data_IF_865997796089
#
_entry.id   IF_865997796089
#
_cell.length_a   1.000
_cell.length_b   1.000
_cell.length_c   1.000
_cell.angle_alpha   90.00
_cell.angle_beta   90.00
_cell.angle_gamma   90.00
#
_symmetry.space_group_name_H-M   'P 1'
#
loop_
_entity.id
_entity.type
_entity.pdbx_description
1 polymer ?
#
# COMPACT_ATOMS: atom_id res chain seq x y z
N UNK A 1 -25.60 24.72 -15.08
CA UNK A 1 -24.12 24.32 -15.33
C UNK A 1 -23.55 23.92 -13.43
N UNK A 2 -23.46 22.58 -13.07
CA UNK A 2 -23.17 22.32 -11.76
C UNK A 2 -21.36 22.09 -12.78
N UNK A 3 -20.33 22.89 -12.08
CA UNK A 3 -18.97 22.63 -11.66
C UNK A 3 -19.14 21.19 -10.20
N UNK A 4 -18.53 20.43 -10.77
CA UNK A 4 -17.89 19.58 -9.98
C UNK A 4 -16.20 19.69 -9.32
N UNK A 5 -16.08 20.52 -8.27
CA UNK A 5 -14.53 20.58 -7.68
C UNK A 5 -13.74 19.38 -8.23
N UNK A 6 -12.61 19.25 -8.74
CA UNK A 6 -11.77 18.15 -8.92
C UNK A 6 -11.12 18.23 -8.15
N UNK A 7 -10.73 17.37 -6.88
CA UNK A 7 -10.25 17.03 -5.82
C UNK A 7 -9.04 16.90 -6.43
N UNK A 8 -7.83 17.67 -6.31
CA UNK A 8 -6.60 17.33 -6.67
C UNK A 8 -6.18 16.76 -5.65
N UNK A 9 -6.02 15.05 -5.82
CA UNK A 9 -5.23 14.55 -4.82
C UNK A 9 -3.79 14.72 -5.37
N UNK A 10 -3.18 15.19 -3.77
CA UNK A 10 -1.85 15.50 -3.86
C UNK A 10 -1.22 14.72 -2.95
N UNK A 11 -0.67 13.95 -3.90
CA UNK A 11 0.52 12.43 -3.76
C UNK A 11 1.70 12.64 -3.22
N UNK A 12 2.00 12.82 -1.88
CA UNK A 12 3.35 13.09 -1.28
C UNK A 12 4.44 11.25 -1.40
N UNK A 13 5.78 11.56 -1.55
CA UNK A 13 6.79 10.77 -1.62
C UNK A 13 8.11 10.66 -0.93
N UNK A 14 7.90 9.94 0.42
CA UNK A 14 8.89 9.94 1.69
C UNK A 14 9.95 8.51 0.86
N UNK A 15 11.15 8.71 0.89
CA UNK A 15 12.58 7.95 0.81
C UNK A 15 13.61 7.83 1.96
N UNK A 16 14.10 7.14 2.31
CA UNK A 16 15.09 6.56 2.90
C UNK A 16 16.58 5.75 2.82
N UNK A 17 17.60 6.82 2.85
CA UNK A 17 18.74 6.01 2.56
C UNK A 17 19.79 5.88 4.08
N UNK A 18 20.73 5.10 4.23
CA UNK A 18 21.58 5.38 5.24
C UNK A 18 23.28 6.07 5.28
N UNK A 19 23.39 6.95 6.13
CA UNK A 19 24.62 7.41 6.06
C UNK A 19 25.16 7.33 7.29
N UNK A 20 27.14 7.14 7.59
CA UNK A 20 27.54 6.96 8.92
C UNK A 20 27.99 8.23 9.67
N UNK A 21 26.92 8.36 10.94
CA UNK A 21 27.46 9.68 11.66
C UNK A 21 26.90 9.79 13.11
N UNK A 22 27.16 10.23 13.86
CA UNK A 22 26.72 9.87 15.39
C UNK A 22 25.62 10.35 16.01
N UNK A 23 24.80 9.87 17.15
CA UNK A 23 24.09 9.26 16.97
C UNK A 23 22.56 10.69 17.58
N UNK A 24 22.16 10.67 15.93
CA UNK A 24 21.31 11.07 15.77
C UNK A 24 19.80 10.66 16.45
N UNK A 25 19.22 10.91 17.49
CA UNK A 25 18.52 9.73 17.74
C UNK A 25 17.52 9.12 16.41
N UNK A 26 17.14 8.20 16.30
CA UNK A 26 16.51 7.28 15.23
C UNK A 26 15.24 7.81 14.96
N UNK A 27 15.00 8.28 14.35
CA UNK A 27 13.34 8.84 14.30
C UNK A 27 12.41 7.49 14.45
N UNK A 28 11.89 7.29 15.48
CA UNK A 28 10.90 6.02 16.25
C UNK A 28 9.65 6.80 15.23
N UNK A 29 8.82 4.91 14.55
CA UNK A 29 7.54 5.30 14.32
C UNK A 29 6.53 5.65 15.30
N UNK A 30 7.00 6.49 16.23
CA UNK A 30 5.92 7.42 16.80
C UNK A 30 6.15 9.08 16.65
N UNK A 31 7.58 9.11 16.00
CA UNK A 31 7.61 10.47 15.96
C UNK A 31 6.43 10.95 14.62
N UNK A 32 6.25 12.14 15.11
CA UNK A 32 5.25 13.04 13.99
C UNK A 32 5.09 13.57 12.85
N UNK A 33 6.46 13.08 12.45
CA UNK A 33 7.29 13.08 11.25
C UNK A 33 7.08 11.78 10.31
N UNK A 34 5.93 10.80 10.80
CA UNK A 34 5.84 9.01 9.73
C UNK A 34 7.19 8.90 9.69
N UNK A 35 7.48 8.49 10.68
CA UNK A 35 9.04 8.00 10.66
C UNK A 35 8.92 6.31 9.81
N UNK A 36 9.02 6.18 8.72
CA UNK A 36 9.11 5.02 8.69
C UNK A 36 10.41 3.97 8.96
N UNK A 37 10.25 2.86 9.56
CA UNK A 37 11.52 2.37 9.79
C UNK A 37 11.60 1.08 9.05
N UNK A 38 12.22 0.52 8.70
CA UNK A 38 12.52 -0.87 8.29
C UNK A 38 13.79 -1.56 9.06
N UNK A 39 12.63 -2.91 10.13
CA UNK A 39 13.78 -3.61 10.94
C UNK A 39 13.84 -5.24 10.56
N UNK A 40 15.44 -5.39 10.17
CA UNK A 40 15.27 -6.72 10.28
C UNK A 40 15.21 -7.58 11.58
N UNK A 41 14.12 -8.86 11.01
CA UNK A 41 14.47 -10.05 12.47
C UNK A 41 15.42 -10.96 12.12
N UNK A 42 16.43 -10.04 13.65
CA UNK A 42 18.16 -11.38 14.04
C UNK A 42 17.47 -12.58 14.25
N UNK A 43 16.03 -13.16 15.06
CA UNK A 43 15.91 -14.34 14.72
C UNK A 43 15.80 -15.62 13.94
N UNK A 44 15.30 -14.85 12.75
CA UNK A 44 14.45 -15.43 11.57
C UNK A 44 15.52 -14.22 10.40
N UNK A 45 16.52 -14.88 10.16
CA UNK A 45 17.38 -14.44 8.38
C UNK A 45 16.12 -14.31 7.14
N UNK A 46 15.89 -13.13 6.82
CA UNK A 46 15.44 -12.85 5.68
C UNK A 46 13.81 -12.27 6.12
N UNK A 47 13.66 -12.02 7.46
CA UNK A 47 12.19 -11.62 7.67
C UNK A 47 12.20 -10.41 8.41
N UNK A 48 11.44 -9.48 7.92
CA UNK A 48 11.21 -8.11 8.15
C UNK A 48 10.51 -7.36 8.69
N UNK A 49 10.42 -6.11 9.63
CA UNK A 49 8.84 -5.56 10.19
C UNK A 49 9.03 -4.61 10.00
N UNK A 50 8.10 -3.50 8.58
CA UNK A 50 8.49 -2.42 8.49
C UNK A 50 7.51 -0.97 9.69
N UNK A 51 7.70 -0.26 9.72
CA UNK A 51 6.48 0.45 11.32
C UNK A 51 6.75 2.19 10.16
N UNK A 52 5.48 2.21 10.88
CA UNK A 52 5.54 4.10 9.80
C UNK A 52 4.35 4.53 12.04
N UNK A 53 4.43 5.90 11.42
CA UNK A 53 3.24 6.28 12.34
C UNK A 53 2.10 6.69 11.03
N UNK A 54 0.75 5.82 11.55
CA UNK A 54 -0.44 5.84 10.58
C UNK A 54 -1.53 6.90 10.77
N UNK A 55 -1.11 8.19 10.86
CA UNK A 55 -1.92 9.54 10.52
C UNK A 55 -3.52 9.30 10.24
N UNK A 56 -4.37 10.04 11.26
CA UNK A 56 -5.56 9.51 11.13
C UNK A 56 -5.97 10.37 9.40
N UNK A 57 -6.39 10.14 9.07
CA UNK A 57 -7.42 10.57 7.60
C UNK A 57 -6.57 10.46 6.31
N UNK A 58 -5.38 9.94 7.05
CA UNK A 58 -4.51 9.17 5.51
C UNK A 58 -5.08 7.60 5.44
N UNK A 59 -4.60 6.97 4.01
CA UNK A 59 -4.85 6.14 3.87
C UNK A 59 -3.27 5.62 3.31
N UNK A 60 -2.72 4.63 3.56
CA UNK A 60 -1.18 4.32 3.31
C UNK A 60 -0.67 2.93 2.78
N UNK A 61 -0.68 3.26 1.30
CA UNK A 61 -0.23 1.55 0.19
C UNK A 61 1.33 1.90 0.49
N UNK A 62 1.55 0.52 0.91
CA UNK A 62 3.42 0.27 0.91
C UNK A 62 3.99 -0.26 -0.33
N UNK A 63 4.96 0.38 -0.62
CA UNK A 63 5.37 0.12 -2.47
C UNK A 63 6.84 -0.54 -1.77
N UNK A 64 7.16 -1.58 -2.69
CA UNK A 64 8.58 -2.36 -2.71
C UNK A 64 8.90 -1.81 -4.51
N UNK A 65 10.34 -2.07 -3.97
CA UNK A 65 11.25 -2.46 -4.95
C UNK A 65 12.27 -3.07 -4.81
N UNK A 66 13.51 -3.95 -5.75
CA UNK A 66 14.44 -4.39 -5.55
C UNK A 66 15.85 -4.00 -5.79
N UNK A 67 15.79 -2.52 -6.71
CA UNK A 67 16.38 -2.10 -7.60
C UNK A 67 16.20 -0.43 -7.21
N UNK A 68 15.73 0.08 -6.86
CA UNK A 68 14.96 1.63 -6.66
C UNK A 68 14.59 2.03 -8.04
N UNK A 69 14.31 0.93 -9.12
CA UNK A 69 13.72 1.48 -10.13
C UNK A 69 12.45 1.53 -10.46
N UNK A 70 11.71 2.10 -11.20
CA UNK A 70 9.94 2.52 -11.35
C UNK A 70 9.57 1.41 -12.56
N UNK A 71 8.83 0.77 -12.60
CA UNK A 71 7.94 0.89 -11.30
C UNK A 71 8.18 -0.19 -10.63
N UNK A 72 7.57 0.60 -8.97
CA UNK A 72 7.54 0.12 -7.76
C UNK A 72 6.50 -1.06 -7.65
N UNK A 73 6.83 -2.36 -7.47
CA UNK A 73 5.58 -3.05 -7.13
C UNK A 73 4.88 -2.65 -5.76
N UNK A 74 3.76 -2.98 -5.10
CA UNK A 74 3.33 -3.02 -3.63
C UNK A 74 2.87 -4.42 -2.98
N UNK A 75 3.17 -3.93 -1.87
CA UNK A 75 2.31 -5.27 -0.59
C UNK A 75 1.03 -5.22 -0.69
N UNK A 76 0.35 -6.17 -0.92
CA UNK A 76 -0.92 -6.54 -0.20
C UNK A 76 -1.32 -5.63 0.91
N UNK A 77 -1.28 -4.68 1.23
CA UNK A 77 -1.34 -3.92 2.20
C UNK A 77 -2.12 -2.35 2.05
N UNK A 78 -3.16 -1.92 2.55
CA UNK A 78 -3.57 -0.76 2.51
C UNK A 78 -4.71 -0.52 3.47
N UNK A 79 -3.76 0.46 4.83
CA UNK A 79 -3.64 0.59 5.97
C UNK A 79 -4.42 1.99 6.29
N UNK A 80 -5.36 2.18 6.63
CA UNK A 80 -6.23 3.61 7.14
C UNK A 80 -5.45 3.84 8.74
N UNK A 81 -4.36 5.11 8.51
CA UNK A 81 -4.21 5.63 9.85
C UNK A 81 -4.78 5.84 10.65
N UNK A 82 -4.79 5.91 12.14
CA UNK A 82 -5.93 5.88 13.52
C UNK A 82 -4.92 7.29 14.32
N UNK A 83 -3.85 7.48 14.49
CA UNK A 83 -3.04 8.27 15.19
C UNK A 83 -2.19 7.33 15.73
N UNK A 84 -1.67 6.56 15.73
CA UNK A 84 -1.11 5.03 16.03
C UNK A 84 0.23 4.66 15.25
N UNK A 85 0.70 3.94 15.98
CA UNK A 85 2.08 3.14 14.91
C UNK A 85 1.61 2.12 14.43
N UNK A 86 1.95 1.40 12.92
CA UNK A 86 1.34 0.57 12.60
C UNK A 86 2.55 0.18 11.82
N UNK A 87 2.67 -1.46 11.84
CA UNK A 87 3.59 -2.37 11.63
C UNK A 87 2.97 -3.32 10.78
N UNK A 88 3.97 -3.83 9.72
CA UNK A 88 3.71 -4.73 8.81
C UNK A 88 5.21 -5.92 8.96
N UNK A 89 4.97 -6.93 8.90
CA UNK A 89 5.67 -8.10 8.86
C UNK A 89 5.95 -8.84 7.47
N UNK A 90 6.86 -9.19 6.77
CA UNK A 90 6.77 -9.59 5.48
C UNK A 90 8.40 -10.38 5.76
N UNK A 91 8.37 -11.49 4.55
CA UNK A 91 9.33 -12.18 4.40
C UNK A 91 10.15 -11.85 3.02
N UNK A 92 11.54 -11.88 2.51
CA UNK A 92 11.54 -12.03 1.25
C UNK A 92 13.18 -12.96 0.99
N UNK A 93 13.71 -13.79 0.26
CA UNK A 93 14.41 -14.48 -0.25
C UNK A 93 15.58 -13.56 -0.55
N UNK A 94 15.19 -12.25 -1.37
CA UNK A 94 15.73 -11.54 -2.02
C UNK A 94 16.96 -10.51 -1.16
N UNK A 95 18.43 -10.18 -1.92
CA UNK A 95 19.54 -9.81 -0.79
C UNK A 95 19.06 -7.94 -0.32
N UNK A 96 18.09 -7.68 -1.26
CA UNK A 96 17.57 -6.56 -1.20
C UNK A 96 15.84 -6.52 -1.44
N UNK A 97 16.09 -5.16 -0.82
CA UNK A 97 14.64 -4.58 -0.43
C UNK A 97 14.42 -3.30 -0.11
N UNK A 98 13.71 -2.08 -0.76
CA UNK A 98 13.72 -0.75 -0.39
C UNK A 98 12.10 -1.07 -0.55
N UNK A 99 11.60 -0.20 0.37
CA UNK A 99 10.08 0.08 0.49
C UNK A 99 9.96 1.68 0.90
N UNK A 100 8.49 2.12 0.56
CA UNK A 100 8.05 3.09 0.64
C UNK A 100 6.96 3.42 0.96
N UNK A 101 6.35 4.38 1.36
CA UNK A 101 5.41 4.54 1.52
C UNK A 101 4.27 5.20 0.45
N UNK A 102 3.45 5.27 -0.03
CA UNK A 102 2.40 6.26 -0.73
C UNK A 102 1.48 6.02 0.20
N UNK A 103 0.81 7.55 -0.18
CA UNK A 103 -0.79 7.60 0.76
C UNK A 103 -1.58 8.39 -0.24
N UNK A 104 -2.67 8.40 0.59
CA UNK A 104 -3.87 9.19 -0.28
C UNK A 104 -4.09 9.72 1.35
N UNK A 105 -4.96 11.04 0.94
CA UNK A 105 -5.83 11.73 2.00
C UNK A 105 -7.45 10.94 1.91
N UNK A 106 -7.85 10.44 2.41
CA UNK A 106 -8.88 9.33 2.36
C UNK A 106 -9.34 8.86 3.81
N UNK A 107 -11.07 9.50 4.61
CA UNK A 107 -11.93 8.95 5.13
C UNK A 107 -12.87 7.66 4.76
N UNK A 108 -12.07 6.78 3.94
CA UNK A 108 -13.51 6.17 3.61
C UNK A 108 -13.37 4.95 4.61
N UNK A 109 -14.65 4.21 5.00
CA UNK A 109 -14.80 3.22 5.48
C UNK A 109 -14.13 2.05 5.12
N UNK A 110 -14.15 1.82 4.05
CA UNK A 110 -13.65 0.42 3.29
C UNK A 110 -12.24 0.95 2.55
N UNK A 111 -11.26 1.12 2.53
CA UNK A 111 -9.91 1.41 1.63
C UNK A 111 -9.54 0.56 0.95
N UNK A 112 -9.81 -0.99 1.34
CA UNK A 112 -10.35 -2.29 0.10
C UNK A 112 -10.94 -2.06 -1.36
N UNK A 113 -12.39 -1.87 -0.50
CA UNK A 113 -13.04 -1.50 -1.71
C UNK A 113 -13.45 -0.19 -2.57
N UNK A 114 -11.83 0.73 -2.49
CA UNK A 114 -11.89 1.44 -3.11
C UNK A 114 -11.30 1.68 -4.10
N UNK A 115 -11.54 2.58 -4.93
CA UNK A 115 -11.23 2.83 -6.63
C UNK A 115 -10.53 3.93 -7.12
N UNK A 116 -9.05 3.93 -6.60
CA UNK A 116 -8.21 5.06 -6.38
C UNK A 116 -8.27 5.91 -7.47
N UNK A 117 -8.06 4.82 -8.59
CA UNK A 117 -7.91 5.48 -10.09
C UNK A 117 -9.16 5.81 -11.12
N UNK A 118 -10.09 5.41 -10.69
CA UNK A 118 -11.39 5.03 -11.01
C UNK A 118 -11.37 4.21 -12.38
N UNK A 119 -10.55 2.76 -12.79
CA UNK A 119 -11.09 2.36 -13.61
C UNK A 119 -11.75 1.47 -13.67
N UNK A 120 -12.60 1.16 -12.72
CA UNK A 120 -13.80 0.12 -12.23
C UNK A 120 -13.37 -0.99 -11.79
N UNK A 121 -11.84 -1.45 -10.85
CA UNK A 121 -11.34 -2.43 -10.22
C UNK A 121 -10.77 -1.32 -8.60
N UNK A 122 -11.22 -2.31 -7.71
CA UNK A 122 -10.83 -2.19 -6.31
C UNK A 122 -9.77 -2.51 -6.08
N UNK A 123 -9.33 -1.10 -5.21
CA UNK A 123 -7.52 -1.04 -4.80
C UNK A 123 -7.17 -2.68 -4.10
N UNK A 124 -8.13 -3.10 -3.28
CA UNK A 124 -8.05 -4.43 -2.73
C UNK A 124 -7.58 -5.55 -4.00
N UNK A 125 -8.25 -5.57 -4.85
CA UNK A 125 -8.25 -6.79 -5.72
C UNK A 125 -6.85 -6.73 -6.37
N UNK A 126 -6.94 -5.02 -7.30
CA UNK A 126 -5.40 -4.48 -7.93
C UNK A 126 -4.09 -5.33 -7.04
N UNK A 127 -4.12 -4.83 -5.26
CA UNK A 127 -3.14 -5.08 -4.85
C UNK A 127 -3.01 -6.96 -4.97
N UNK A 128 -3.90 -7.54 -4.85
CA UNK A 128 -3.75 -8.89 -4.77
C UNK A 128 -3.33 -9.99 -6.05
N UNK A 129 -3.83 -8.85 -6.84
CA UNK A 129 -3.46 -9.36 -8.52
C UNK A 129 -2.15 -8.55 -9.52
N UNK A 130 -1.58 -8.10 -8.23
CA UNK A 130 -0.40 -7.21 -8.78
C UNK A 130 -0.57 -6.34 -9.85
N UNK A 131 -1.38 -5.79 -9.37
CA UNK A 131 -1.70 -4.63 -10.57
C UNK A 131 -1.65 -3.09 -9.40
N UNK A 132 -1.40 -2.07 -9.94
CA UNK A 132 -1.35 -0.47 -9.59
C UNK A 132 -2.43 0.23 -9.08
N UNK A 133 -3.29 0.34 -8.11
CA UNK A 133 -4.25 0.96 -7.44
C UNK A 133 -4.11 2.51 -7.73
N UNK A 134 -3.54 3.37 -8.87
CA UNK A 134 -3.29 4.38 -9.12
C UNK A 134 -2.86 4.86 -10.62
N UNK A 135 -3.21 3.42 -11.35
CA UNK A 135 -2.65 3.70 -12.96
C UNK A 135 -4.02 2.79 -13.91
N UNK A 136 -4.81 3.69 -14.01
CA UNK A 136 -6.24 3.07 -14.48
C UNK A 136 -6.03 2.55 -16.43
N UNK A 137 -4.60 2.88 -16.46
CA UNK A 137 -4.13 2.19 -17.65
C UNK A 137 -4.28 0.39 -17.43
N UNK A 138 -3.77 0.00 -16.36
CA UNK A 138 -3.52 -1.47 -16.40
C UNK A 138 -5.15 -2.24 -16.46
N UNK A 139 -6.11 -1.79 -15.99
CA UNK A 139 -7.41 -2.21 -16.36
C UNK A 139 -7.82 -2.97 -17.52
N UNK A 140 -7.14 -2.18 -18.64
CA UNK A 140 -7.37 -2.42 -20.17
C UNK A 140 -6.16 -3.20 -20.67
N UNK A 141 -4.80 -3.49 -19.72
CA UNK A 141 -4.28 -4.59 -20.34
C UNK A 141 -4.34 -5.98 -20.25
N UNK A 142 -4.11 -6.85 -21.25
CA UNK A 142 -4.98 -8.03 -21.53
C UNK A 142 -3.98 -9.41 -20.86
N UNK A 143 -4.41 -10.17 -20.27
CA UNK A 143 -3.82 -11.27 -19.82
C UNK A 143 -5.04 -12.39 -20.11
N UNK A 144 -4.09 -13.77 -20.32
CA UNK A 144 -4.81 -14.82 -20.64
C UNK A 144 -5.54 -14.49 -21.78
N UNK A 145 -6.00 -13.87 -22.57
CA UNK A 145 -6.78 -12.98 -23.24
C UNK A 145 -8.03 -12.64 -23.11
N UNK A 146 -7.77 -12.29 -21.60
CA UNK A 146 -8.87 -10.94 -20.91
C UNK A 146 -8.13 -9.71 -20.57
N UNK A 147 -8.71 -9.00 -20.17
CA UNK A 147 -8.53 -7.52 -19.52
C UNK A 147 -8.39 -7.39 -18.13
N UNK A 148 -7.42 -7.16 -17.70
CA UNK A 148 -7.54 -7.31 -16.18
C UNK A 148 -9.17 -6.66 -15.22
N UNK A 149 -9.88 -5.59 -15.58
CA UNK A 149 -11.29 -5.26 -15.69
C UNK A 149 -12.09 -6.99 -15.71
N UNK A 150 -12.20 -7.03 -16.80
CA UNK A 150 -12.72 -8.24 -17.36
C UNK A 150 -12.60 -9.62 -16.33
N UNK A 151 -11.36 -9.92 -16.26
CA UNK A 151 -11.15 -10.98 -14.97
C UNK A 151 -11.75 -10.23 -13.39
N UNK A 152 -11.41 -9.30 -13.33
CA UNK A 152 -11.81 -8.46 -11.92
C UNK A 152 -13.79 -9.31 -12.22
N UNK A 153 -14.28 -8.71 -13.24
CA UNK A 153 -15.69 -8.52 -13.47
C UNK A 153 -16.36 -10.22 -13.41
N UNK A 154 -15.87 -11.00 -14.03
CA UNK A 154 -15.77 -12.50 -14.33
C UNK A 154 -15.62 -13.25 -12.38
N UNK A 155 -14.52 -12.05 -11.58
CA UNK A 155 -14.10 -13.09 -10.36
C UNK A 155 -15.62 -12.52 -9.17
N UNK A 156 -15.97 -11.50 -9.69
CA UNK A 156 -17.10 -11.23 -8.29
C UNK A 156 -18.53 -11.59 -8.62
N UNK A 157 -18.65 -11.91 -10.03
CA UNK A 157 -20.41 -12.91 -10.30
C UNK A 157 -20.91 -11.69 -10.80
N UNK A 158 -22.36 -11.69 -11.20
CA UNK A 158 -23.32 -11.10 -11.19
C UNK A 158 -24.12 -10.52 -9.96
N UNK A 159 -23.89 -9.46 -9.89
CA UNK A 159 -24.14 -8.57 -8.05
C UNK A 159 -23.58 -8.88 -7.32
N UNK A 160 -22.26 -9.32 -6.91
CA UNK A 160 -21.20 -8.95 -6.22
C UNK A 160 -21.08 -7.53 -5.71
N UNK A 161 -21.58 -6.69 -4.64
CA UNK A 161 -21.20 -5.42 -3.65
C UNK A 161 -19.40 -5.49 -3.69
N UNK A 162 -18.80 -4.88 -4.79
CA UNK A 162 -17.19 -4.36 -4.98
C UNK A 162 -16.65 -4.07 -3.33
N UNK A 163 -17.59 -3.71 -2.29
CA UNK A 163 -17.15 -3.80 -0.80
C UNK A 163 -17.31 -4.57 0.42
N UNK A 164 -17.38 -5.47 -0.49
CA UNK A 164 -17.05 -6.79 0.32
C UNK A 164 -16.12 -8.16 0.59
N UNK A 165 -15.10 -7.75 -0.38
CA UNK A 165 -13.82 -8.97 -0.15
C UNK A 165 -13.14 -8.41 1.24
N UNK A 166 -13.21 -8.50 2.23
CA UNK A 166 -12.10 -8.26 3.34
C UNK A 166 -10.47 -9.72 2.79
N UNK A 167 -9.55 -9.16 2.92
CA UNK A 167 -8.85 -10.54 2.19
C UNK A 167 -8.81 -11.35 3.99
N UNK A 168 -8.73 -12.44 4.06
CA UNK A 168 -8.40 -12.93 4.99
C UNK A 168 -6.98 -13.12 5.44
N UNK A 169 -6.40 -11.83 5.73
CA UNK A 169 -4.95 -12.38 6.15
C UNK A 169 -4.92 -11.50 6.99
N UNK A 170 -4.88 -10.59 7.80
CA UNK A 170 -4.75 -9.96 9.26
C UNK A 170 -4.05 -10.83 10.54
N UNK A 171 -2.90 -11.33 10.52
CA UNK A 171 -2.24 -11.43 11.42
C UNK A 171 -1.75 -10.26 11.92
N UNK A 172 -2.99 -10.04 13.31
CA UNK A 172 -2.63 -8.70 14.26
C UNK A 172 -1.95 -9.67 14.79
N UNK A 173 -0.57 -9.49 15.34
CA UNK A 173 0.34 -9.61 16.28
C UNK A 173 0.18 -8.67 17.51
N UNK A 174 -0.52 -9.04 18.20
CA UNK A 174 -1.50 -8.29 19.73
C UNK A 174 0.02 -8.26 20.12
N UNK A 175 0.30 -7.67 21.31
CA UNK A 175 2.06 -7.69 22.32
C UNK A 175 1.49 -8.72 23.10
#
# INVERSE_FOLDING_TARGET
MNRHPLRLLSSTLLLAAIFHAPPLRAQAAADLNEGLRLTANTATPGTYEVSWWGRAGHTYFLQRSEDLIAPWGYFPLIETGRDAAVRYGFSTPNDRIFVRLRLQESTLADPYGADSDGDGIPDGWELEHGLNPFDASDATVVVANLSNLALYQNSVGPGADPTTTTPTGLVVYSP
#
